data_IF_069975668504
#
_entry.id   IF_069975668504
#
_cell.length_a   1.000
_cell.length_b   1.000
_cell.length_c   1.000
_cell.angle_alpha   90.00
_cell.angle_beta   90.00
_cell.angle_gamma   90.00
#
_symmetry.space_group_name_H-M   'P 1'
#
loop_
_entity.id
_entity.type
_entity.pdbx_description
1 polymer ?
#
# COMPACT_ATOMS: atom_id res chain seq x y z
N UNK A 1 18.26 -14.20 7.65
CA UNK A 1 17.59 -12.92 6.92
C UNK A 1 17.77 -11.48 7.11
N UNK A 2 18.78 -10.76 6.20
CA UNK A 2 18.94 -9.38 6.31
C UNK A 2 17.83 -8.44 6.76
N UNK A 3 17.72 -7.93 7.50
CA UNK A 3 16.73 -6.68 7.72
C UNK A 3 17.02 -5.34 6.71
N UNK A 4 15.58 -5.78 5.90
CA UNK A 4 15.01 -4.70 4.90
C UNK A 4 15.29 -3.27 6.08
N UNK A 5 15.44 -2.83 6.54
CA UNK A 5 15.29 -1.62 6.97
C UNK A 5 16.64 -0.95 7.47
N UNK A 6 17.71 -1.86 7.82
CA UNK A 6 18.97 -1.89 8.27
C UNK A 6 19.44 -0.31 7.24
N UNK A 7 18.93 0.22 6.51
CA UNK A 7 19.99 1.39 5.92
C UNK A 7 18.82 2.48 6.47
N UNK A 8 17.62 2.37 6.94
CA UNK A 8 16.77 3.52 7.71
C UNK A 8 17.23 3.64 8.59
N UNK A 9 17.53 2.93 9.87
CA UNK A 9 17.99 3.42 11.28
C UNK A 9 18.96 4.20 11.92
N UNK A 10 19.62 4.74 10.82
CA UNK A 10 20.57 5.87 11.45
C UNK A 10 19.71 7.19 12.06
N UNK A 11 19.28 7.29 13.35
CA UNK A 11 19.10 8.54 13.82
C UNK A 11 17.73 8.96 14.72
N UNK A 12 17.17 7.59 15.21
CA UNK A 12 16.08 7.96 15.94
C UNK A 12 15.65 7.45 17.25
N UNK A 13 16.33 8.59 18.70
CA UNK A 13 16.41 7.72 20.12
C UNK A 13 15.27 7.59 20.73
N UNK A 14 14.39 7.22 20.54
CA UNK A 14 12.92 7.31 21.49
C UNK A 14 12.43 6.29 21.74
N UNK A 15 13.40 4.71 22.64
CA UNK A 15 12.69 3.69 23.50
C UNK A 15 12.88 4.78 24.71
N UNK A 16 12.20 5.73 25.08
CA UNK A 16 12.13 5.75 26.50
C UNK A 16 10.90 5.81 26.80
N UNK A 17 10.97 3.97 27.76
CA UNK A 17 9.62 3.65 28.08
C UNK A 17 8.63 5.14 28.83
N UNK A 18 7.22 4.62 27.68
CA UNK A 18 5.96 5.12 28.60
C UNK A 18 5.71 4.26 29.63
N UNK A 19 6.03 4.49 30.51
CA UNK A 19 4.91 3.78 32.04
C UNK A 19 4.31 5.09 32.65
N UNK A 20 2.89 5.18 32.12
CA UNK A 20 1.56 5.65 32.58
C UNK A 20 0.88 4.83 32.61
N UNK A 21 0.66 4.48 34.02
CA UNK A 21 -0.57 3.70 34.26
C UNK A 21 -1.89 4.09 34.17
N UNK A 22 -2.53 3.41 33.41
CA UNK A 22 -3.96 3.04 33.42
C UNK A 22 -4.37 2.05 32.22
N UNK A 23 -5.46 1.43 33.12
CA UNK A 23 -5.68 -0.05 33.00
C UNK A 23 -5.47 -0.72 31.69
N UNK A 24 -5.82 -2.07 31.68
CA UNK A 24 -5.12 -2.85 30.56
C UNK A 24 -6.52 -2.25 29.23
N UNK A 25 -6.17 -1.63 28.43
CA UNK A 25 -6.73 -1.13 27.14
C UNK A 25 -7.76 -2.27 26.64
N UNK A 26 -9.31 -2.55 26.88
CA UNK A 26 -10.08 -3.23 26.17
C UNK A 26 -10.09 -3.02 24.70
N UNK A 27 -9.87 -2.52 23.97
CA UNK A 27 -10.05 -2.05 22.39
C UNK A 27 -9.72 -2.83 21.71
N UNK A 28 -10.14 -3.56 20.75
CA UNK A 28 -9.71 -4.88 20.12
C UNK A 28 -8.48 -4.38 19.01
N UNK A 29 -8.14 -4.86 18.42
CA UNK A 29 -6.85 -4.46 17.48
C UNK A 29 -7.50 -4.90 16.22
N UNK A 30 -8.15 -3.77 15.67
CA UNK A 30 -9.06 -3.91 14.03
C UNK A 30 -7.81 -4.03 12.99
N UNK A 31 -6.92 -3.30 13.29
CA UNK A 31 -6.01 -3.27 12.70
C UNK A 31 -5.30 -5.09 12.20
N UNK A 32 -5.79 -5.95 12.99
CA UNK A 32 -5.59 -7.36 12.40
C UNK A 32 -6.90 -7.68 11.61
N UNK A 33 -8.30 -7.55 11.94
CA UNK A 33 -8.96 -7.42 10.59
C UNK A 33 -8.71 -6.97 9.33
N UNK A 34 -8.26 -5.55 9.31
CA UNK A 34 -7.63 -4.97 8.06
C UNK A 34 -6.46 -5.93 7.47
N UNK A 35 -5.46 -6.03 7.99
CA UNK A 35 -5.06 -7.03 7.69
C UNK A 35 -4.88 -8.42 6.80
N UNK A 36 -5.98 -8.61 8.06
CA UNK A 36 -7.02 -10.21 7.30
C UNK A 36 -7.10 -9.84 5.82
N UNK A 37 -7.62 -8.45 6.22
CA UNK A 37 -8.64 -8.57 4.17
C UNK A 37 -7.52 -7.96 3.24
N UNK A 38 -6.64 -7.07 3.31
CA UNK A 38 -5.37 -6.62 2.61
C UNK A 38 -4.79 -7.67 2.16
N UNK A 39 -4.53 -9.02 2.80
CA UNK A 39 -3.94 -9.93 2.43
C UNK A 39 -4.75 -10.77 0.99
N UNK A 40 -5.94 -10.82 1.88
CA UNK A 40 -6.91 -11.62 0.62
C UNK A 40 -7.42 -10.68 -0.53
N UNK A 41 -6.93 -9.22 -0.19
CA UNK A 41 -6.84 -8.67 -1.64
C UNK A 41 -5.71 -9.14 -2.58
N UNK A 42 -3.76 -9.14 -1.94
CA UNK A 42 -3.01 -9.42 -2.31
C UNK A 42 -3.05 -11.08 -3.17
N UNK A 43 -3.81 -12.28 -2.50
CA UNK A 43 -4.06 -13.35 -2.36
C UNK A 43 -4.99 -13.97 -3.85
N UNK A 44 -5.71 -12.93 -4.29
CA UNK A 44 -6.67 -12.81 -5.13
C UNK A 44 -6.20 -11.86 -6.38
N UNK A 45 -5.79 -10.95 -6.06
CA UNK A 45 -5.22 -10.11 -7.25
C UNK A 45 -4.10 -10.46 -7.92
N UNK A 46 -3.90 -10.87 -6.79
CA UNK A 46 -2.13 -11.48 -7.73
C UNK A 46 -2.07 -13.13 -8.63
N UNK A 47 -3.47 -13.40 -8.21
CA UNK A 47 -3.46 -14.60 -9.42
C UNK A 47 -4.79 -13.91 -10.56
N UNK A 48 -5.42 -12.86 -10.74
CA UNK A 48 -5.96 -12.10 -11.54
C UNK A 48 -5.47 -12.08 -13.21
N UNK A 49 -6.32 -12.67 -14.29
CA UNK A 49 -5.95 -12.43 -15.57
C UNK A 49 -5.50 -11.03 -16.01
N UNK A 50 -5.79 -9.57 -15.03
CA UNK A 50 -5.24 -8.80 -15.35
C UNK A 50 -3.53 -8.67 -14.78
N UNK A 51 -3.17 -9.51 -13.26
CA UNK A 51 -2.00 -9.02 -12.95
C UNK A 51 -0.91 -10.34 -14.11
N UNK A 52 -1.24 -11.05 -14.43
CA UNK A 52 -1.06 -12.12 -15.67
C UNK A 52 -0.33 -11.24 -16.71
N UNK A 53 -2.02 -10.60 -17.39
CA UNK A 53 -1.50 -9.97 -18.58
C UNK A 53 -0.47 -8.72 -18.28
N UNK A 54 -0.31 -7.91 -16.89
CA UNK A 54 0.90 -6.44 -16.95
C UNK A 54 1.94 -7.51 -16.79
N UNK A 55 2.10 -8.49 -15.93
CA UNK A 55 3.65 -9.86 -15.84
C UNK A 55 4.32 -9.88 -17.16
N UNK A 56 3.13 -10.63 -18.29
CA UNK A 56 3.63 -10.81 -19.41
C UNK A 56 4.18 -9.50 -20.57
N UNK A 57 2.92 -8.73 -20.09
CA UNK A 57 3.59 -6.95 -20.92
C UNK A 57 4.92 -6.43 -20.40
N UNK A 58 5.54 -6.46 -18.76
CA UNK A 58 6.74 -6.22 -18.22
C UNK A 58 7.79 -7.12 -18.49
N UNK A 59 7.32 -8.60 -19.09
CA UNK A 59 8.28 -9.30 -19.49
C UNK A 59 9.12 -9.08 -20.89
N UNK A 60 7.76 -9.05 -21.58
CA UNK A 60 8.22 -8.64 -23.12
C UNK A 60 8.26 -6.96 -23.31
N UNK A 61 8.21 -6.33 -22.60
CA UNK A 61 8.91 -4.69 -22.58
C UNK A 61 10.50 -5.15 -22.60
N UNK A 62 11.13 -5.81 -22.63
CA UNK A 62 12.65 -6.08 -22.47
C UNK A 62 13.07 -5.99 -24.05
N UNK A 63 11.79 -6.60 -25.29
CA UNK A 63 12.19 -6.79 -26.28
C UNK A 63 11.27 -5.12 -27.12
N UNK A 64 9.94 -5.47 -26.73
CA UNK A 64 9.08 -4.20 -27.74
C UNK A 64 8.33 -3.41 -26.52
N UNK A 65 9.46 -2.29 -26.27
CA UNK A 65 9.05 -0.75 -25.76
C UNK A 65 7.15 -0.72 -25.43
N UNK A 66 6.45 -0.67 -26.84
CA UNK A 66 4.87 -0.64 -26.22
C UNK A 66 4.01 -1.74 -25.58
N UNK A 67 4.70 -2.89 -25.28
CA UNK A 67 4.30 -3.48 -24.50
C UNK A 67 4.68 -2.71 -22.75
N UNK A 68 5.32 -1.92 -22.44
CA UNK A 68 5.61 -1.49 -20.88
C UNK A 68 3.95 -0.41 -21.26
N UNK A 69 4.09 0.25 -22.37
CA UNK A 69 2.74 1.27 -22.51
C UNK A 69 1.15 0.29 -22.26
N UNK A 70 1.45 -1.09 -22.80
CA UNK A 70 -0.05 -1.55 -22.01
C UNK A 70 0.36 -1.90 -20.53
N UNK A 71 1.54 -2.63 -19.80
CA UNK A 71 1.53 -2.89 -18.97
C UNK A 71 0.91 -1.42 -17.75
N UNK A 72 1.37 -0.36 -18.00
CA UNK A 72 1.08 0.65 -17.38
C UNK A 72 -0.46 1.25 -17.52
N UNK A 73 -0.37 0.64 -18.71
CA UNK A 73 -2.65 1.04 -18.83
C UNK A 73 -3.50 0.21 -18.28
N UNK A 74 -2.74 -1.00 -18.24
CA UNK A 74 -4.16 -2.34 -17.14
C UNK A 74 -3.66 -1.93 -15.74
N UNK A 75 -2.16 -1.44 -15.79
CA UNK A 75 -2.00 -1.07 -14.06
C UNK A 75 -2.86 0.36 -13.49
N UNK A 76 -2.72 1.07 -14.22
CA UNK A 76 -3.42 2.67 -14.08
C UNK A 76 -5.08 2.02 -14.06
N UNK A 77 -6.14 1.04 -14.97
CA UNK A 77 -7.43 0.77 -14.90
C UNK A 77 -7.50 0.18 -14.02
N UNK A 78 -7.01 -0.39 -13.18
CA UNK A 78 -6.87 -1.24 -11.83
C UNK A 78 -6.97 -0.71 -10.76
N UNK A 79 -5.89 0.12 -10.31
CA UNK A 79 -5.12 1.25 -9.08
C UNK A 79 -5.78 2.45 -9.44
N UNK A 80 -6.81 2.86 -10.34
CA UNK A 80 -6.97 4.33 -10.29
C UNK A 80 -8.51 4.56 -9.16
N UNK A 81 -8.84 5.43 -8.94
CA UNK A 81 -10.12 5.73 -8.03
C UNK A 81 -11.10 4.62 -8.68
N UNK A 82 -11.86 4.45 -7.60
CA UNK A 82 -12.90 3.39 -7.86
C UNK A 82 -12.94 2.36 -8.44
N UNK A 83 -11.97 2.21 -8.68
CA UNK A 83 -11.33 0.65 -9.14
C UNK A 83 -11.24 -0.59 -8.68
N UNK A 84 -11.24 -1.61 -9.26
CA UNK A 84 -10.95 -2.80 -8.42
C UNK A 84 -10.13 -3.19 -6.80
N UNK A 85 -8.41 -2.72 -7.63
CA UNK A 85 -7.58 -2.38 -6.31
C UNK A 85 -7.88 -1.05 -5.57
N UNK A 86 -9.02 -0.29 -5.76
CA UNK A 86 -8.52 0.71 -4.52
C UNK A 86 -9.61 0.52 -3.73
N UNK A 87 -8.84 0.16 -2.46
CA UNK A 87 -9.20 -0.60 -1.44
C UNK A 87 -10.10 0.66 -0.40
N UNK A 88 -9.24 1.97 -0.72
CA UNK A 88 -9.39 3.06 0.07
C UNK A 88 -10.79 3.31 0.81
N UNK A 89 -11.75 3.56 0.04
CA UNK A 89 -13.30 3.55 0.69
C UNK A 89 -13.59 2.55 1.46
N UNK A 90 -13.47 1.51 0.74
CA UNK A 90 -14.32 -0.07 1.30
C UNK A 90 -13.32 -0.07 2.47
N UNK A 91 -11.90 -0.02 3.09
CA UNK A 91 -11.56 0.12 4.41
C UNK A 91 -12.36 1.47 5.13
N UNK A 92 -12.37 2.08 4.70
CA UNK A 92 -12.39 3.38 5.70
C UNK A 92 -14.19 3.65 5.86
N UNK A 93 -14.75 2.92 4.78
CA UNK A 93 -16.05 3.45 4.83
C UNK A 93 -16.94 1.93 5.75
N UNK A 94 -16.19 0.82 6.67
CA UNK A 94 -16.61 -0.01 6.96
C UNK A 94 -16.45 -0.17 8.49
N UNK A 95 -17.49 0.38 8.84
CA UNK A 95 -18.11 0.71 10.35
C UNK A 95 -17.74 -0.67 11.12
N UNK A 96 -17.35 -1.70 10.55
CA UNK A 96 -17.33 -3.13 11.62
C UNK A 96 -15.71 -3.25 11.84
N UNK A 97 -14.75 -2.39 10.60
CA UNK A 97 -13.53 -2.29 11.58
C UNK A 97 -13.18 -1.12 11.93
N UNK A 98 -14.05 -0.18 13.12
CA UNK A 98 -13.88 0.58 13.68
C UNK A 98 -13.20 0.60 15.15
N UNK A 99 -12.74 0.91 15.55
CA UNK A 99 -11.83 1.27 16.79
C UNK A 99 -12.99 1.51 17.52
N UNK A 100 -13.71 1.11 18.11
CA UNK A 100 -14.56 2.28 19.10
C UNK A 100 -13.83 2.72 20.35
N UNK A 101 -12.64 3.35 19.99
CA UNK A 101 -11.76 4.63 20.79
C UNK A 101 -12.28 5.45 20.48
N UNK A 102 -10.92 6.84 20.40
CA UNK A 102 -11.20 8.08 20.26
C UNK A 102 -10.75 8.40 18.05
N UNK A 103 -10.22 6.92 17.88
CA UNK A 103 -9.47 6.68 16.80
C UNK A 103 -10.71 7.07 15.47
N UNK A 104 -11.09 7.95 14.59
CA UNK A 104 -11.59 7.83 13.53
C UNK A 104 -11.53 6.76 12.96
N UNK A 105 -13.30 6.20 12.13
CA UNK A 105 -12.90 5.00 10.84
C UNK A 105 -11.62 5.34 10.03
N UNK A 106 -10.81 6.52 10.14
CA UNK A 106 -9.44 6.31 9.38
C UNK A 106 -8.04 5.56 10.07
N UNK A 107 -8.58 5.73 11.19
CA UNK A 107 -7.15 4.78 11.89
C UNK A 107 -7.64 3.35 12.87
N UNK A 108 -6.76 2.20 12.27
CA UNK A 108 -6.87 1.28 13.16
C UNK A 108 -5.65 1.10 14.14
N UNK A 109 -6.66 0.31 15.18
CA UNK A 109 -5.65 0.24 16.26
C UNK A 109 -4.95 -1.13 16.49
N UNK A 110 -3.54 -1.51 16.58
CA UNK A 110 -2.96 -2.08 17.21
C UNK A 110 -1.99 -2.16 18.17
N UNK A 111 -2.09 -2.55 19.30
CA UNK A 111 -1.73 -2.32 20.64
C UNK A 111 -1.52 -1.03 21.33
N UNK A 112 -0.40 -0.32 21.12
CA UNK A 112 -0.56 1.02 21.31
C UNK A 112 -0.28 2.02 20.88
N UNK A 113 -1.09 1.58 19.40
CA UNK A 113 -0.77 2.77 18.13
C UNK A 113 -2.30 2.35 17.55
N UNK A 114 -2.11 3.23 16.60
CA UNK A 114 -3.03 3.54 15.53
C UNK A 114 -2.59 4.03 14.43
N UNK A 115 -3.10 3.02 13.11
CA UNK A 115 -2.06 3.34 12.01
C UNK A 115 -3.44 3.82 11.02
N UNK A 116 -3.17 4.85 10.16
CA UNK A 116 -3.97 6.07 8.96
C UNK A 116 -4.49 4.66 7.85
N UNK A 117 -5.81 4.14 7.25
CA UNK A 117 -6.18 3.88 6.12
C UNK A 117 -5.41 4.10 5.19
N UNK A 118 -4.78 4.71 4.53
CA UNK A 118 -3.67 4.73 3.72
C UNK A 118 -3.14 3.26 3.12
N UNK A 119 -2.39 3.28 4.81
CA UNK A 119 -1.12 2.10 4.65
C UNK A 119 -1.57 1.15 3.74
N UNK A 120 -2.71 0.17 4.10
CA UNK A 120 -2.88 -0.84 3.79
C UNK A 120 -2.66 -0.74 1.83
N UNK A 121 -4.06 0.40 1.63
CA UNK A 121 -3.90 0.06 0.06
C UNK A 121 -2.40 0.21 -0.57
N UNK A 122 -1.25 0.74 0.25
CA UNK A 122 -0.08 1.22 -0.34
C UNK A 122 0.77 0.07 -0.18
N UNK A 123 0.56 -0.72 0.87
CA UNK A 123 1.55 -1.90 0.76
C UNK A 123 1.13 -3.11 0.12
N UNK A 124 -0.40 -2.93 -0.45
CA UNK A 124 -1.14 -4.24 -0.94
C UNK A 124 -0.32 -3.53 -2.93
N UNK A 125 -0.06 -2.30 -2.81
CA UNK A 125 0.21 -1.38 -4.46
C UNK A 125 1.50 -2.35 -4.75
N UNK A 126 2.13 -1.74 -3.63
CA UNK A 126 3.43 -2.47 -3.59
C UNK A 126 3.76 -3.73 -3.55
N UNK A 127 3.12 -4.46 -2.83
CA UNK A 127 3.22 -6.11 -3.08
C UNK A 127 2.73 -6.76 -4.72
N UNK A 128 1.41 -6.32 -5.13
CA UNK A 128 0.61 -6.73 -6.15
C UNK A 128 1.41 -6.74 -7.32
N UNK A 129 2.50 -4.92 -7.27
CA UNK A 129 3.47 -4.42 -8.30
C UNK A 129 4.37 -5.12 -8.81
N UNK A 130 5.24 -5.61 -7.65
CA UNK A 130 6.32 -6.85 -7.39
C UNK A 130 5.85 -7.95 -8.36
N UNK A 131 4.30 -8.50 -7.46
CA UNK A 131 4.08 -9.88 -8.29
C UNK A 131 4.24 -9.58 -10.02
N UNK A 132 3.20 -8.48 -10.24
CA UNK A 132 3.73 -7.88 -12.17
C UNK A 132 4.69 -7.61 -12.55
N UNK A 133 6.02 -7.95 -12.00
CA UNK A 133 7.28 -7.32 -11.98
C UNK A 133 7.46 -5.94 -12.54
N UNK A 134 7.01 -5.29 -11.92
CA UNK A 134 7.09 -3.58 -11.89
C UNK A 134 8.55 -3.51 -11.07
N UNK A 135 9.57 -2.87 -11.04
CA UNK A 135 10.97 -2.37 -10.66
C UNK A 135 10.56 -1.45 -9.67
N UNK A 136 11.34 -1.29 -8.79
CA UNK A 136 10.89 -0.42 -7.21
C UNK A 136 10.94 0.74 -7.61
N UNK A 137 11.64 1.27 -8.39
CA UNK A 137 11.81 2.57 -9.01
C UNK A 137 10.40 3.11 -9.79
N UNK A 138 9.89 1.80 -10.23
CA UNK A 138 8.45 2.48 -10.68
C UNK A 138 7.29 2.61 -10.34
N UNK A 139 7.32 1.60 -8.86
CA UNK A 139 6.40 1.21 -7.65
C UNK A 139 6.54 2.28 -6.97
N UNK A 140 7.71 3.17 -6.80
CA UNK A 140 8.11 4.38 -6.20
C UNK A 140 8.34 5.92 -6.94
N UNK A 141 8.24 5.90 -8.15
CA UNK A 141 8.06 7.15 -9.16
C UNK A 141 6.86 6.38 -9.89
N UNK A 142 5.47 6.99 -9.60
CA UNK A 142 4.34 7.22 -10.25
C UNK A 142 4.48 8.08 -11.90
N UNK A 143 5.03 9.33 -11.37
CA UNK A 143 5.15 10.28 -12.30
C UNK A 143 5.68 10.07 -13.46
N UNK A 144 6.84 9.37 -13.73
CA UNK A 144 7.62 8.86 -15.10
C UNK A 144 6.15 7.87 -15.52
N UNK A 145 5.38 6.87 -14.67
CA UNK A 145 4.12 5.98 -15.49
C UNK A 145 3.59 7.05 -16.30
N UNK A 146 2.69 7.92 -15.54
CA UNK A 146 1.84 8.68 -15.96
C UNK A 146 2.45 9.44 -17.08
N UNK A 147 3.69 10.29 -17.92
CA UNK A 147 4.45 11.21 -18.30
C UNK A 147 4.58 9.51 -19.59
N UNK A 148 4.77 8.66 -19.42
CA UNK A 148 5.22 7.82 -20.74
C UNK A 148 3.81 7.61 -21.54
N UNK A 149 2.84 6.99 -21.00
CA UNK A 149 1.59 7.00 -21.00
C UNK A 149 0.70 7.91 -21.63
N UNK A 150 0.79 9.12 -21.36
CA UNK A 150 0.81 10.45 -21.89
C UNK A 150 1.37 10.78 -23.77
N UNK A 151 2.39 10.69 -23.32
CA UNK A 151 3.69 10.66 -24.63
C UNK A 151 3.03 9.62 -25.90
N UNK A 152 2.91 8.53 -25.67
CA UNK A 152 2.24 7.18 -26.21
C UNK A 152 0.93 7.30 -26.63
N UNK A 153 -0.22 8.38 -26.00
CA UNK A 153 -1.37 8.39 -26.28
C UNK A 153 -1.28 9.73 -27.51
N UNK A 154 -0.57 10.38 -26.94
CA UNK A 154 -0.18 11.84 -28.31
C UNK A 154 0.54 11.44 -29.32
N UNK A 155 1.08 10.17 -29.48
CA UNK A 155 1.86 9.91 -30.71
C UNK A 155 1.10 9.12 -31.58
N UNK A 156 0.18 8.56 -31.02
CA UNK A 156 -1.14 7.53 -31.57
C UNK A 156 -2.55 8.06 -31.82
N UNK A 157 -2.57 9.22 -32.59
CA UNK A 157 -3.39 9.47 -33.15
C UNK A 157 -4.22 9.02 -34.19
N UNK A 158 -5.34 8.24 -34.02
CA UNK A 158 -6.45 8.33 -34.63
C UNK A 158 -7.62 7.53 -33.71
N UNK A 159 -7.22 7.23 -32.21
CA UNK A 159 -8.25 7.04 -31.50
C UNK A 159 -8.91 8.19 -30.43
N UNK A 160 -10.01 8.30 -30.47
CA UNK A 160 -10.96 9.52 -30.28
C UNK A 160 -10.44 9.47 -28.96
N UNK A 161 -9.75 10.92 -28.81
CA UNK A 161 -9.57 11.76 -27.49
C UNK A 161 -10.26 11.27 -26.22
N UNK A 162 -10.04 10.64 -25.03
CA UNK A 162 -10.53 10.97 -24.28
C UNK A 162 -9.44 11.79 -23.39
N UNK A 163 -9.56 13.23 -23.02
CA UNK A 163 -8.76 14.09 -22.37
C UNK A 163 -8.39 13.35 -21.03
N UNK A 164 -7.39 13.28 -20.56
CA UNK A 164 -7.11 13.16 -19.01
C UNK A 164 -7.93 12.96 -18.16
N UNK A 165 -8.67 11.16 -18.07
CA UNK A 165 -9.66 11.05 -17.38
C UNK A 165 -9.48 11.66 -16.07
N UNK A 166 -10.13 12.69 -15.44
CA UNK A 166 -10.17 13.35 -14.33
C UNK A 166 -9.70 12.04 -12.86
N UNK A 167 -8.71 12.35 -12.88
CA UNK A 167 -8.07 11.03 -11.56
C UNK A 167 -7.07 9.88 -12.11
N UNK A 168 -6.69 9.99 -13.44
CA UNK A 168 -5.52 8.93 -14.04
C UNK A 168 -4.01 9.77 -13.24
N UNK A 169 -4.26 10.18 -12.33
CA UNK A 169 -2.51 10.58 -11.85
C UNK A 169 -2.05 9.22 -10.59
N UNK A 170 -1.42 8.52 -11.86
CA UNK A 170 -0.20 7.74 -11.12
C UNK A 170 0.51 8.43 -9.76
N UNK A 171 0.14 8.78 -8.69
CA UNK A 171 0.65 9.21 -7.86
C UNK A 171 2.55 8.74 -7.29
N UNK A 172 3.06 9.99 -7.27
CA UNK A 172 4.25 10.14 -6.89
C UNK A 172 3.61 10.10 -5.08
N UNK A 173 4.55 9.33 -4.78
CA UNK A 173 4.52 8.92 -3.35
C UNK A 173 5.47 10.09 -2.49
N UNK A 174 4.79 11.56 -2.46
CA UNK A 174 5.57 12.15 -1.73
C UNK A 174 4.80 12.66 -0.12
N UNK A 175 4.16 11.94 0.07
CA UNK A 175 4.29 11.42 1.91
C UNK A 175 5.01 10.34 2.18
N UNK A 176 5.98 10.62 2.99
CA UNK A 176 6.85 9.37 3.75
C UNK A 176 5.90 8.33 4.06
N UNK A 177 4.99 8.27 4.58
CA UNK A 177 3.89 7.39 4.86
C UNK A 177 3.43 6.69 3.96
N UNK A 178 3.38 7.18 2.69
CA UNK A 178 2.77 6.16 1.50
C UNK A 178 4.01 5.59 1.24
N UNK A 179 5.57 6.61 1.02
CA UNK A 179 6.22 5.48 0.20
C UNK A 179 6.67 4.96 1.43
N UNK A 180 6.99 4.63 2.55
CA UNK A 180 7.19 3.52 3.40
C UNK A 180 6.35 2.21 3.61
N UNK A 181 5.04 3.02 2.97
CA UNK A 181 3.94 1.31 3.50
C UNK A 181 4.37 0.48 1.65
N UNK A 182 4.63 1.42 0.43
CA UNK A 182 4.73 0.72 -0.73
C UNK A 182 5.70 -0.07 -0.66
N UNK A 183 7.38 0.43 0.16
CA UNK A 183 8.57 -0.15 0.54
C UNK A 183 8.10 -1.21 1.01
N UNK A 184 7.15 -1.34 1.91
CA UNK A 184 6.70 -2.70 2.96
C UNK A 184 6.77 -3.73 1.89
N UNK A 185 5.09 -3.48 1.52
CA UNK A 185 4.65 -4.01 0.31
C UNK A 185 5.79 -5.04 -0.68
N UNK A 186 6.65 -4.03 -1.22
CA UNK A 186 7.78 -4.73 -2.04
C UNK A 186 8.55 -5.80 -0.98
N UNK A 187 9.07 -5.09 0.18
CA UNK A 187 9.68 -6.01 0.92
C UNK A 187 9.03 -7.14 1.58
N UNK A 188 8.21 -6.70 1.94
CA UNK A 188 6.90 -8.10 2.12
C UNK A 188 6.76 -9.19 0.81
N UNK A 189 6.29 -9.15 -0.21
CA UNK A 189 6.45 -9.65 -1.58
C UNK A 189 8.06 -10.84 -2.02
N UNK A 190 9.41 -9.54 -1.44
CA UNK A 190 10.52 -10.35 -1.83
C UNK A 190 10.62 -11.38 -0.76
N UNK A 191 10.30 -11.25 0.47
CA UNK A 191 10.46 -12.40 1.98
C UNK A 191 9.25 -13.47 1.81
N UNK A 192 8.06 -12.99 1.20
CA UNK A 192 6.89 -14.05 0.66
C UNK A 192 6.30 -13.72 -0.69
N UNK A 193 6.94 -14.67 -1.48
CA UNK A 193 6.49 -14.17 -2.52
C UNK A 193 5.05 -14.78 -3.26
N UNK A 194 4.56 -15.91 -2.62
CA UNK A 194 3.64 -16.57 -2.41
C UNK A 194 2.43 -15.92 -1.14
N UNK A 195 1.07 -14.86 -1.37
CA UNK A 195 0.95 -14.13 -0.24
C UNK A 195 -0.34 -15.60 0.40
N UNK A 196 -0.21 -16.77 0.12
CA UNK A 196 -0.66 -17.60 1.16
C UNK A 196 0.02 -17.85 2.24
N UNK A 197 1.25 -17.75 2.44
CA UNK A 197 2.00 -17.67 3.11
C UNK A 197 2.10 -16.26 4.73
N UNK A 198 1.66 -15.14 4.25
CA UNK A 198 1.23 -14.17 4.91
C UNK A 198 0.22 -14.15 5.96
N UNK A 199 0.32 -14.30 6.92
CA UNK A 199 -0.44 -14.44 8.31
C UNK A 199 -0.46 -12.70 8.39
N UNK A 200 -1.96 -12.25 8.91
CA UNK A 200 -2.13 -10.93 9.66
C UNK A 200 -1.16 -10.36 10.48
N UNK A 201 -0.79 -11.62 11.40
CA UNK A 201 1.10 -11.19 12.19
C UNK A 201 1.79 -10.81 12.06
N UNK A 202 2.31 -11.58 10.62
CA UNK A 202 3.93 -11.15 9.81
C UNK A 202 3.70 -10.01 8.99
N UNK A 203 2.44 -9.39 8.74
CA UNK A 203 2.12 -8.57 8.40
C UNK A 203 2.34 -7.02 9.04
N UNK A 204 1.35 -7.86 10.60
CA UNK A 204 1.90 -6.38 11.51
C UNK A 204 3.16 -6.47 12.06
N UNK A 205 3.93 -7.15 11.64
CA UNK A 205 5.42 -7.17 12.02
C UNK A 205 6.45 -6.54 11.04
N UNK A 206 5.66 -6.17 10.28
CA UNK A 206 6.78 -5.22 9.40
C UNK A 206 5.84 -3.93 9.48
N UNK A 207 5.09 -3.82 9.65
CA UNK A 207 4.34 -1.94 9.91
C UNK A 207 4.86 -1.99 11.37
N UNK A 208 5.04 -2.76 12.37
CA UNK A 208 5.53 -2.27 14.08
C UNK A 208 6.92 -1.72 13.11
N UNK A 209 7.84 -2.39 12.49
CA UNK A 209 9.30 -1.99 12.45
C UNK A 209 9.28 -0.96 11.15
N UNK A 210 7.79 -0.71 10.93
CA UNK A 210 8.49 0.73 9.76
C UNK A 210 8.34 1.98 10.42
N UNK A 211 9.64 3.05 10.06
CA UNK A 211 9.24 4.06 10.79
C UNK A 211 8.65 4.93 10.37
N UNK A 212 7.54 4.81 10.52
CA UNK A 212 6.19 5.31 10.39
C UNK A 212 5.97 6.87 11.40
N UNK A 213 5.85 8.16 10.59
CA UNK A 213 5.93 9.41 11.49
C UNK A 213 4.95 8.91 12.36
N UNK A 214 5.00 10.00 13.54
CA UNK A 214 4.42 10.08 14.92
C UNK A 214 3.22 11.16 14.69
N UNK A 215 2.43 11.36 13.35
CA UNK A 215 1.38 11.87 13.37
C UNK A 215 0.12 11.98 12.94
N UNK A 216 -0.62 12.89 12.66
CA UNK A 216 -1.86 12.56 12.16
C UNK A 216 -2.07 12.35 10.45
N UNK A 217 -2.72 11.09 10.28
CA UNK A 217 -2.21 10.79 8.70
C UNK A 217 -1.63 9.84 8.68
N UNK A 218 -0.65 9.16 9.66
CA UNK A 218 0.10 8.25 9.44
C UNK A 218 -0.18 7.24 11.02
N UNK A 219 0.86 7.21 11.63
CA UNK A 219 1.25 6.87 13.50
C UNK A 219 0.53 7.39 14.10
N UNK A 220 -0.14 6.69 15.18
CA UNK A 220 -0.58 8.03 16.03
C UNK A 220 -0.87 6.70 17.56
N UNK A 221 -0.11 7.42 18.48
CA UNK A 221 -0.30 6.80 19.77
C UNK A 221 -1.95 6.39 20.27
N UNK A 222 -2.51 5.55 20.73
CA UNK A 222 -3.90 4.84 20.73
C UNK A 222 -3.96 5.97 22.18
N UNK A 223 -5.05 6.15 22.37
CA UNK A 223 -5.29 7.09 23.64
C UNK A 223 -6.94 5.97 23.95
N UNK A 224 -6.98 5.86 25.03
CA UNK A 224 -7.93 5.67 25.90
C UNK A 224 -9.12 6.83 26.38
N UNK A 225 -10.30 6.85 25.63
CA UNK A 225 -11.17 8.16 26.45
C UNK A 225 -12.10 7.64 26.98
N UNK A 226 -12.35 7.61 28.51
CA UNK A 226 -13.17 7.07 29.19
C UNK A 226 -12.96 5.80 30.02
N UNK A 227 -11.82 5.61 30.73
CA UNK A 227 -12.32 4.81 31.87
C UNK A 227 -12.64 5.48 33.60
#
# INVERSE_FOLDING_TARGET
MSDPFANMQENFPFFQKMNTSLGTCSHPDRALDVAKYIIGEMQRNVKSTQAYSIKLSNIEATFLPAAKIAAYAIWAERVGPGQPWDHKNKISGNHDLDTHGESTQFHHKYREFEYFYDIWSNIHYGYVGKACRFSDAELLDGAGLAQLLDDAVKKNKSIQYSPSIPGFGFRKFDDITDSISVRLGIALFHDYPDPNQITPDILMSYIEKAPYPIRKYSKLPHQCKGQ
#
